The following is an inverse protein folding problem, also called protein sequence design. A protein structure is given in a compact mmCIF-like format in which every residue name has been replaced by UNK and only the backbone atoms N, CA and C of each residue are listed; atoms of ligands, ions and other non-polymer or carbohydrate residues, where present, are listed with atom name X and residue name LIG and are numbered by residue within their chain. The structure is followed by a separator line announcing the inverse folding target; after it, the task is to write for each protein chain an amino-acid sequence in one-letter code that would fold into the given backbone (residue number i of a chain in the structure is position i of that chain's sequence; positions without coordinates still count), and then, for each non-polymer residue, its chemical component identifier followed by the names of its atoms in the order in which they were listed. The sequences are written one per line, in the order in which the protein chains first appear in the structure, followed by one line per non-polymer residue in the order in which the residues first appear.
data_IF_064857324714
#
_entry.id   IF_064857324714
#
_cell.length_a   1.000
_cell.length_b   1.000
_cell.length_c   1.000
_cell.angle_alpha   90.00
_cell.angle_beta   90.00
_cell.angle_gamma   90.00
#
_symmetry.space_group_name_H-M   'P 1'
#
loop_
_entity.id
_entity.type
_entity.pdbx_description
1 polymer ?
#
# COMPACT_ATOMS: atom_id res chain seq x y z
N UNK A 1 -36.82 49.46 -11.46
CA UNK A 1 -35.01 48.79 -12.37
C UNK A 1 -34.97 47.76 -11.38
N UNK A 2 -34.52 46.55 -12.28
CA UNK A 2 -34.08 45.40 -11.96
C UNK A 2 -32.69 45.60 -11.49
N UNK A 3 -32.10 44.79 -10.47
CA UNK A 3 -31.24 44.55 -9.57
C UNK A 3 -29.62 44.39 -10.76
N UNK A 4 -28.91 45.20 -11.10
CA UNK A 4 -28.51 44.85 -12.07
C UNK A 4 -27.13 43.51 -11.56
N UNK A 5 -27.30 43.23 -10.32
CA UNK A 5 -26.50 41.54 -9.70
C UNK A 5 -27.42 40.11 -9.96
N UNK A 6 -28.59 40.91 -10.07
CA UNK A 6 -29.68 40.10 -9.88
C UNK A 6 -29.56 39.49 -11.96
N UNK A 7 -29.44 40.75 -12.47
CA UNK A 7 -30.13 40.67 -14.17
C UNK A 7 -29.05 39.59 -14.79
N UNK A 8 -27.32 39.62 -14.20
CA UNK A 8 -26.32 39.34 -14.79
C UNK A 8 -26.67 37.71 -14.46
N UNK A 9 -27.20 37.18 -13.10
CA UNK A 9 -27.43 35.54 -12.59
C UNK A 9 -28.47 35.03 -13.39
N UNK A 10 -29.78 35.85 -13.67
CA UNK A 10 -30.50 35.38 -14.51
C UNK A 10 -30.12 35.10 -15.84
N UNK A 11 -29.61 36.00 -16.45
CA UNK A 11 -29.17 35.67 -17.53
C UNK A 11 -27.72 34.23 -18.19
N UNK A 12 -27.51 34.13 -17.06
CA UNK A 12 -26.36 33.34 -17.00
C UNK A 12 -27.34 31.89 -16.99
N UNK A 13 -27.94 32.07 -15.89
CA UNK A 13 -28.80 30.57 -15.66
C UNK A 13 -29.59 30.05 -17.10
N UNK A 14 -30.42 31.42 -17.86
CA UNK A 14 -30.97 30.98 -18.74
C UNK A 14 -29.83 30.02 -19.88
N UNK A 15 -28.98 30.30 -19.90
CA UNK A 15 -27.73 30.38 -20.93
C UNK A 15 -27.07 28.87 -20.44
N UNK A 16 -27.48 28.32 -19.46
CA UNK A 16 -26.92 27.30 -18.36
C UNK A 16 -26.33 25.91 -19.36
N UNK A 17 -26.74 25.81 -20.49
CA UNK A 17 -26.31 24.86 -21.17
C UNK A 17 -25.43 25.62 -22.49
N UNK A 18 -25.21 26.19 -22.62
CA UNK A 18 -24.14 26.92 -23.61
C UNK A 18 -23.25 27.09 -22.75
N UNK A 19 -23.06 27.65 -21.62
CA UNK A 19 -21.85 27.66 -20.69
C UNK A 19 -21.56 25.89 -20.48
N UNK A 20 -22.64 25.13 -19.77
CA UNK A 20 -22.05 23.81 -19.60
C UNK A 20 -20.80 23.36 -20.62
N UNK A 21 -21.83 23.12 -22.05
CA UNK A 21 -21.43 22.83 -22.92
C UNK A 21 -19.93 23.37 -23.72
N UNK A 22 -19.75 24.11 -23.25
CA UNK A 22 -18.52 25.01 -23.65
C UNK A 22 -17.28 24.12 -23.05
N UNK A 23 -17.78 24.42 -21.28
CA UNK A 23 -16.62 23.40 -20.13
C UNK A 23 -16.77 22.58 -20.51
N UNK A 24 -17.33 21.50 -20.77
CA UNK A 24 -17.49 20.37 -20.85
C UNK A 24 -16.47 19.95 -22.46
N UNK A 25 -16.78 21.04 -23.74
CA UNK A 25 -16.01 20.60 -24.58
C UNK A 25 -14.19 21.06 -24.36
N UNK A 26 -13.85 22.07 -23.76
CA UNK A 26 -12.60 22.68 -23.46
C UNK A 26 -12.32 21.45 -22.63
N UNK A 27 -12.68 21.41 -21.55
CA UNK A 27 -12.45 20.31 -20.57
C UNK A 27 -11.82 18.96 -21.02
N UNK A 28 -12.57 18.58 -22.29
CA UNK A 28 -12.13 17.23 -22.79
C UNK A 28 -11.43 17.38 -24.05
N UNK A 29 -11.11 18.80 -24.51
CA UNK A 29 -10.00 18.90 -25.26
C UNK A 29 -8.58 19.11 -24.70
N UNK A 30 -8.48 19.52 -23.78
CA UNK A 30 -7.42 19.37 -22.39
C UNK A 30 -7.01 18.39 -21.68
N UNK A 31 -7.66 17.58 -21.42
CA UNK A 31 -7.70 16.72 -20.36
C UNK A 31 -7.73 15.44 -20.27
N UNK A 32 -6.97 14.64 -20.88
CA UNK A 32 -7.02 13.10 -21.30
C UNK A 32 -7.90 12.20 -20.29
N UNK A 33 -7.66 12.66 -19.02
CA UNK A 33 -9.05 12.01 -18.12
C UNK A 33 -10.24 12.09 -18.30
N UNK A 34 -10.95 13.60 -18.85
CA UNK A 34 -11.82 13.95 -18.96
C UNK A 34 -12.34 13.51 -20.27
N UNK A 35 -11.54 13.63 -21.49
CA UNK A 35 -11.54 12.56 -22.77
C UNK A 35 -12.48 11.61 -22.39
N UNK A 36 -12.02 10.17 -21.54
CA UNK A 36 -12.68 9.41 -21.49
C UNK A 36 -13.88 9.53 -20.87
N UNK A 37 -14.37 10.61 -20.55
CA UNK A 37 -16.28 10.57 -19.58
C UNK A 37 -17.27 10.40 -20.71
N UNK A 38 -18.09 10.18 -20.20
CA UNK A 38 -19.34 9.97 -20.84
C UNK A 38 -19.97 11.60 -21.02
N UNK A 39 -19.88 12.10 -22.18
CA UNK A 39 -20.16 13.83 -22.00
C UNK A 39 -21.37 14.23 -21.99
N UNK A 40 -22.27 13.35 -22.52
CA UNK A 40 -23.90 13.59 -21.42
C UNK A 40 -23.89 13.45 -19.72
N UNK A 41 -23.36 12.77 -19.53
CA UNK A 41 -23.24 12.40 -17.80
C UNK A 41 -22.49 13.48 -17.46
N UNK A 42 -21.31 13.76 -18.18
CA UNK A 42 -20.10 14.97 -17.40
C UNK A 42 -21.21 16.29 -17.61
N UNK A 43 -21.74 16.25 -18.74
CA UNK A 43 -22.34 17.80 -18.70
C UNK A 43 -23.71 17.99 -17.79
N UNK A 44 -24.47 16.60 -16.97
CA UNK A 44 -25.63 17.10 -16.30
C UNK A 44 -24.80 16.84 -15.25
N UNK A 45 -23.26 16.68 -14.76
CA UNK A 45 -22.69 16.51 -13.34
C UNK A 45 -22.07 17.98 -13.07
N UNK A 46 -21.57 18.53 -14.28
CA UNK A 46 -21.12 20.35 -14.29
C UNK A 46 -22.30 21.19 -14.36
N UNK A 47 -23.43 20.45 -14.85
CA UNK A 47 -24.74 21.36 -14.75
C UNK A 47 -24.83 21.80 -13.55
N UNK A 48 -24.93 20.65 -12.24
CA UNK A 48 -25.05 20.64 -11.12
C UNK A 48 -24.34 21.30 -10.25
N UNK A 49 -22.97 21.57 -10.54
CA UNK A 49 -21.89 22.54 -9.87
C UNK A 49 -22.50 23.69 -10.29
N UNK A 50 -22.45 23.99 -11.58
CA UNK A 50 -23.30 25.30 -12.54
C UNK A 50 -24.30 25.79 -11.08
N UNK A 51 -24.93 25.33 -11.41
CA UNK A 51 -26.09 25.63 -9.96
C UNK A 51 -26.20 26.31 -8.99
N UNK A 52 -25.18 25.07 -8.21
CA UNK A 52 -24.62 25.28 -6.75
C UNK A 52 -23.80 26.89 -6.90
N UNK A 53 -22.73 27.31 -8.07
CA UNK A 53 -21.99 28.26 -7.93
C UNK A 53 -23.17 29.59 -8.38
N UNK A 54 -23.74 29.52 -9.24
CA UNK A 54 -25.23 30.58 -9.38
C UNK A 54 -25.71 31.00 -8.65
N UNK A 55 -26.13 29.93 -7.06
CA UNK A 55 -27.25 29.95 -5.94
C UNK A 55 -26.15 30.83 -4.77
N UNK A 56 -25.26 30.21 -4.90
CA UNK A 56 -24.40 30.68 -4.29
C UNK A 56 -24.19 32.47 -4.36
N UNK A 57 -23.97 32.66 -5.44
CA UNK A 57 -24.02 34.22 -6.09
C UNK A 57 -25.14 35.34 -6.23
N UNK A 58 -25.98 34.40 -6.35
CA UNK A 58 -27.70 34.85 -6.50
C UNK A 58 -27.75 35.44 -4.58
N UNK A 59 -27.60 34.35 -3.96
CA UNK A 59 -27.71 34.96 -2.27
C UNK A 59 -26.58 35.56 -1.79
N UNK A 60 -25.82 35.72 -2.71
CA UNK A 60 -24.40 36.46 -1.41
C UNK A 60 -23.95 35.57 -0.63
N UNK A 61 -23.96 34.00 -0.45
CA UNK A 61 -23.25 33.34 0.72
C UNK A 61 -22.25 32.70 0.49
N UNK A 62 -21.24 32.41 1.37
CA UNK A 62 -20.77 30.95 1.25
C UNK A 62 -21.60 29.77 1.29
N UNK A 63 -20.95 28.52 0.82
CA UNK A 63 -21.57 27.29 1.16
C UNK A 63 -21.51 26.94 2.51
N UNK A 64 -22.81 26.22 2.55
CA UNK A 64 -23.02 25.48 3.71
C UNK A 64 -22.43 24.44 4.26
N UNK A 65 -22.73 23.40 5.15
CA UNK A 65 -21.91 22.06 5.04
C UNK A 65 -22.65 20.72 4.06
N UNK A 66 -23.98 21.37 3.88
CA UNK A 66 -24.58 20.22 2.98
C UNK A 66 -24.16 20.45 1.08
N UNK A 67 -24.24 21.99 1.00
CA UNK A 67 -23.37 21.89 -0.13
C UNK A 67 -21.68 21.62 -0.36
N UNK A 68 -21.46 21.55 0.91
CA UNK A 68 -19.72 21.28 0.93
C UNK A 68 -19.75 19.93 0.86
N UNK A 69 -20.79 18.79 0.98
CA UNK A 69 -20.90 17.27 0.80
C UNK A 69 -21.19 17.33 -0.36
N UNK A 70 -21.88 17.82 -1.47
CA UNK A 70 -22.08 17.91 -2.35
C UNK A 70 -20.57 18.57 -3.59
N UNK A 71 -19.92 18.85 -2.68
CA UNK A 71 -18.45 19.17 -3.03
C UNK A 71 -17.72 18.15 -3.62
N UNK A 72 -17.59 17.65 -1.90
CA UNK A 72 -16.83 16.30 -1.65
C UNK A 72 -17.31 15.15 -2.22
N UNK A 73 -18.64 14.81 -2.69
CA UNK A 73 -18.73 13.71 -3.94
C UNK A 73 -18.47 13.96 -4.95
N UNK A 74 -18.66 15.10 -5.77
CA UNK A 74 -17.85 15.93 -6.91
C UNK A 74 -16.22 15.07 -7.11
N UNK A 75 -15.67 15.57 -5.53
CA UNK A 75 -14.42 15.20 -5.61
C UNK A 75 -13.89 13.61 -5.89
N UNK A 76 -14.87 13.03 -4.94
CA UNK A 76 -14.76 11.77 -4.67
C UNK A 76 -15.27 10.76 -6.14
N UNK A 77 -16.06 11.35 -7.08
CA UNK A 77 -16.92 10.51 -8.00
C UNK A 77 -15.31 10.82 -9.28
N UNK A 78 -14.70 11.93 -9.04
CA UNK A 78 -13.52 12.19 -10.09
C UNK A 78 -12.39 11.12 -10.11
N UNK A 79 -11.41 11.20 -8.58
CA UNK A 79 -10.75 9.65 -8.37
C UNK A 79 -11.35 8.57 -8.35
N UNK A 80 -12.75 8.06 -8.68
CA UNK A 80 -13.06 7.11 -8.70
C UNK A 80 -13.38 6.97 -10.19
N UNK A 81 -13.35 7.79 -10.92
CA UNK A 81 -13.29 7.85 -12.71
C UNK A 81 -11.97 7.72 -12.75
N UNK A 82 -10.74 7.69 -12.22
CA UNK A 82 -9.52 7.54 -12.45
C UNK A 82 -8.92 9.15 -12.96
N UNK A 83 -9.58 10.65 -12.59
CA UNK A 83 -9.39 11.90 -12.80
C UNK A 83 -8.05 12.01 -11.50
N UNK A 84 -6.76 12.68 -12.20
CA UNK A 84 -5.91 13.09 -11.00
C UNK A 84 -6.27 14.61 -10.41
N UNK A 85 -6.00 14.36 -9.52
CA UNK A 85 -5.80 15.86 -8.30
C UNK A 85 -5.62 17.11 -9.05
N UNK A 86 -4.50 17.29 -9.88
CA UNK A 86 -3.79 17.98 -10.26
C UNK A 86 -4.86 18.49 -12.00
N UNK A 87 -5.05 17.35 -12.18
CA UNK A 87 -6.25 17.80 -13.80
C UNK A 87 -7.70 18.10 -13.22
N UNK A 88 -8.00 17.24 -11.94
CA UNK A 88 -9.40 18.04 -11.56
C UNK A 88 -9.37 19.24 -10.80
N UNK A 89 -8.21 19.74 -10.29
CA UNK A 89 -8.16 21.71 -9.94
C UNK A 89 -7.30 22.24 -10.68
N UNK A 90 -7.01 21.81 -12.52
CA UNK A 90 -6.92 22.27 -13.85
C UNK A 90 -8.26 22.51 -14.70
N UNK A 91 -9.05 21.50 -14.06
CA UNK A 91 -10.08 21.64 -15.19
C UNK A 91 -11.42 22.67 -14.16
N UNK A 92 -10.70 22.62 -12.53
CA UNK A 92 -12.19 23.50 -11.96
C UNK A 92 -11.41 24.94 -12.18
N UNK A 93 -10.11 25.49 -12.43
CA UNK A 93 -9.17 26.69 -13.09
C UNK A 93 -10.45 26.99 -14.38
N UNK A 94 -10.14 26.31 -15.46
CA UNK A 94 -10.81 26.66 -16.66
C UNK A 94 -12.26 26.47 -16.84
N UNK A 95 -13.26 26.06 -15.44
CA UNK A 95 -14.42 26.69 -15.54
C UNK A 95 -15.13 27.76 -14.85
N UNK A 96 -14.32 27.73 -13.73
CA UNK A 96 -14.35 29.12 -13.09
C UNK A 96 -13.96 30.85 -13.84
N UNK A 97 -12.78 30.46 -14.74
CA UNK A 97 -12.16 31.19 -15.67
C UNK A 97 -13.61 31.53 -16.76
N UNK A 98 -13.96 30.13 -17.35
CA UNK A 98 -15.19 30.51 -18.39
C UNK A 98 -16.22 31.36 -17.73
N UNK A 99 -16.78 30.64 -16.68
CA UNK A 99 -17.99 31.40 -15.74
C UNK A 99 -17.31 32.92 -15.80
N UNK A 100 -16.52 33.42 -15.47
CA UNK A 100 -16.27 34.78 -14.89
C UNK A 100 -16.31 35.45 -16.07
N UNK A 101 -15.53 35.24 -17.81
CA UNK A 101 -15.74 35.52 -19.16
C UNK A 101 -17.33 35.41 -19.21
N UNK A 102 -18.57 35.00 -18.45
CA UNK A 102 -19.60 34.72 -19.35
C UNK A 102 -20.26 35.86 -18.45
N UNK A 103 -20.22 36.27 -17.06
CA UNK A 103 -20.34 37.69 -16.40
C UNK A 103 -20.58 38.13 -16.72
N UNK A 104 -18.73 38.29 -17.18
CA UNK A 104 -18.34 39.71 -17.64
C UNK A 104 -19.07 40.03 -19.41
N UNK A 105 -19.32 39.31 -20.22
CA UNK A 105 -20.08 39.35 -21.58
C UNK A 105 -21.46 40.21 -21.34
N UNK A 106 -21.88 39.12 -20.29
CA UNK A 106 -23.31 39.34 -19.63
C UNK A 106 -23.50 40.66 -19.16
N UNK A 107 -22.77 41.05 -18.51
CA UNK A 107 -22.83 42.66 -17.52
C UNK A 107 -22.65 43.37 -18.58
N UNK A 108 -21.59 43.21 -19.65
CA UNK A 108 -21.26 44.30 -20.40
C UNK A 108 -22.45 44.73 -21.50
N UNK A 109 -23.01 43.78 -21.89
CA UNK A 109 -24.35 43.54 -22.84
C UNK A 109 -25.67 44.11 -22.22
N UNK A 110 -25.57 44.26 -21.12
CA UNK A 110 -26.84 44.41 -19.92
C UNK A 110 -26.74 46.35 -19.42
N UNK A 111 -25.12 46.77 -19.76
CA UNK A 111 -24.95 47.97 -19.36
C UNK A 111 -24.62 47.93 -17.18
N UNK A 112 -24.54 46.57 -17.49
CA UNK A 112 -23.97 46.41 -15.07
C UNK A 112 -22.58 46.87 -15.22
N UNK A 113 -22.65 48.29 -13.74
CA UNK A 113 -21.23 48.98 -13.89
C UNK A 113 -20.15 48.04 -13.54
N UNK A 114 -19.24 48.16 -13.34
CA UNK A 114 -17.92 48.23 -13.47
C UNK A 114 -17.79 47.84 -11.76
N UNK A 115 -18.29 48.65 -10.67
CA UNK A 115 -17.97 48.35 -9.53
C UNK A 115 -19.06 46.70 -9.33
N UNK A 116 -20.13 46.67 -9.61
CA UNK A 116 -20.95 45.58 -9.68
C UNK A 116 -20.37 43.95 -10.71
N UNK A 117 -19.53 44.42 -11.32
CA UNK A 117 -18.76 43.27 -12.28
C UNK A 117 -17.34 42.77 -11.57
N UNK A 118 -17.15 44.20 -10.39
CA UNK A 118 -15.64 43.53 -9.72
C UNK A 118 -16.11 43.08 -8.58
N UNK A 119 -17.52 43.09 -8.04
CA UNK A 119 -18.26 42.61 -6.92
C UNK A 119 -18.41 41.29 -7.08
N UNK A 120 -19.13 40.96 -8.32
CA UNK A 120 -19.21 39.34 -8.83
C UNK A 120 -18.19 38.73 -9.05
N UNK A 121 -17.27 39.57 -9.43
CA UNK A 121 -15.66 38.95 -9.93
C UNK A 121 -14.88 38.27 -8.55
N UNK A 122 -14.99 39.20 -7.73
CA UNK A 122 -14.25 39.00 -5.99
C UNK A 122 -14.69 37.83 -5.45
N UNK A 123 -16.34 37.76 -5.50
CA UNK A 123 -17.10 37.07 -5.06
C UNK A 123 -17.46 35.22 -5.67
N UNK A 124 -16.84 35.54 -6.76
CA UNK A 124 -16.54 34.16 -7.66
C UNK A 124 -15.22 33.64 -7.25
N UNK A 125 -14.48 34.53 -7.05
CA UNK A 125 -12.92 33.82 -6.74
C UNK A 125 -12.94 33.14 -5.15
N UNK A 126 -13.97 34.02 -4.54
CA UNK A 126 -13.89 33.58 -2.49
C UNK A 126 -14.36 32.35 -2.69
N UNK A 127 -15.77 32.32 -3.94
CA UNK A 127 -16.86 30.64 -3.71
C UNK A 127 -15.89 29.62 -4.74
N UNK A 128 -15.23 29.87 -5.43
CA UNK A 128 -14.31 28.75 -6.07
C UNK A 128 -13.04 28.40 -5.44
N UNK A 129 -12.46 29.23 -4.42
CA UNK A 129 -11.59 29.29 -3.35
C UNK A 129 -12.20 27.80 -2.12
N UNK A 130 -13.43 28.07 -1.80
CA UNK A 130 -14.07 26.80 -1.31
C UNK A 130 -14.64 25.44 -1.72
N UNK A 131 -15.40 25.47 -2.95
CA UNK A 131 -15.15 24.61 -3.51
C UNK A 131 -14.41 23.86 -4.02
N UNK A 132 -13.07 24.54 -4.34
CA UNK A 132 -11.92 23.86 -4.69
C UNK A 132 -11.88 22.94 -3.14
N UNK A 133 -11.89 23.46 -2.18
CA UNK A 133 -11.64 22.57 -0.86
C UNK A 133 -12.32 21.51 -0.70
N UNK A 134 -13.66 21.31 -1.02
CA UNK A 134 -14.48 20.61 -1.00
C UNK A 134 -13.87 19.79 -2.21
N UNK A 135 -13.58 19.70 -3.54
CA UNK A 135 -13.44 19.03 -4.51
C UNK A 135 -12.60 17.98 -3.79
N UNK A 136 -11.02 18.46 -3.72
CA UNK A 136 -9.60 17.96 -3.07
C UNK A 136 -10.47 17.39 -1.83
N UNK A 137 -10.86 17.46 -0.65
CA UNK A 137 -11.13 16.88 0.26
C UNK A 137 -12.09 15.40 0.18
N UNK A 138 -12.76 15.54 -1.09
CA UNK A 138 -13.31 14.28 -1.45
C UNK A 138 -12.60 13.47 -2.74
N UNK A 139 -11.56 14.12 -3.24
CA UNK A 139 -11.02 13.39 -3.94
C UNK A 139 -9.66 12.70 -2.86
N UNK A 140 -8.95 13.48 -2.18
CA UNK A 140 -8.11 12.68 -1.55
C UNK A 140 -8.83 11.67 -0.82
N UNK A 141 -9.99 12.12 0.10
CA UNK A 141 -10.20 10.70 1.27
C UNK A 141 -10.47 9.46 0.15
N UNK A 142 -11.39 9.70 -1.51
CA UNK A 142 -11.67 8.56 -2.14
C UNK A 142 -9.90 7.83 -2.41
N UNK A 143 -9.10 8.67 -2.96
CA UNK A 143 -8.05 7.83 -3.26
C UNK A 143 -7.21 7.13 -1.91
N UNK A 144 -7.61 7.31 -0.74
CA UNK A 144 -6.94 6.63 0.75
C UNK A 144 -8.03 5.49 0.93
N UNK A 145 -9.10 5.66 0.09
CA UNK A 145 -10.07 4.46 0.54
C UNK A 145 -9.57 3.72 -0.62
N UNK A 146 -9.58 3.86 -1.88
CA UNK A 146 -8.84 3.05 -2.74
C UNK A 146 -7.76 2.13 -2.75
N UNK A 147 -6.79 3.33 -1.93
CA UNK A 147 -5.27 2.87 -1.83
C UNK A 147 -5.73 1.72 -0.57
N UNK A 148 -6.34 1.68 0.27
CA UNK A 148 -6.67 0.90 1.85
C UNK A 148 -7.66 -0.60 0.76
N UNK A 149 -8.59 -0.26 0.21
CA UNK A 149 -8.83 -1.45 -0.98
C UNK A 149 -7.80 -2.07 -1.63
N UNK A 150 -7.38 -1.50 -2.15
CA UNK A 150 -5.68 -2.41 -3.34
C UNK A 150 -4.95 -3.09 -2.00
N UNK A 151 -4.43 -2.25 -1.13
CA UNK A 151 -3.57 -3.23 0.07
C UNK A 151 -3.84 -4.03 0.59
N UNK A 152 -5.10 -4.02 0.92
CA UNK A 152 -6.14 -4.90 1.83
C UNK A 152 -6.30 -6.47 0.67
N UNK A 153 -6.81 -6.08 -0.19
CA UNK A 153 -6.96 -6.91 -1.28
C UNK A 153 -5.22 -7.62 -1.64
N UNK A 154 -4.23 -7.21 -1.74
CA UNK A 154 -3.08 -7.97 -1.94
C UNK A 154 -2.52 -8.52 -0.78
N UNK A 155 -2.93 -7.86 0.87
CA UNK A 155 -2.59 -9.21 1.76
C UNK A 155 -3.60 -10.49 2.33
N UNK A 156 -4.46 -10.09 1.41
CA UNK A 156 -5.64 -11.08 1.74
C UNK A 156 -5.07 -12.14 0.30
N UNK A 157 -4.66 -11.94 -0.86
CA UNK A 157 -4.48 -12.79 -1.82
C UNK A 157 -2.88 -13.41 -1.44
N UNK A 158 -2.00 -12.70 -0.71
CA UNK A 158 -1.20 -12.68 -0.02
C UNK A 158 -1.12 -14.41 0.62
N UNK A 159 -2.34 -14.14 2.14
CA UNK A 159 -2.56 -14.87 2.83
C UNK A 159 -3.10 -15.98 2.65
N UNK A 160 -4.04 -15.94 1.66
CA UNK A 160 -4.76 -16.74 0.78
C UNK A 160 -3.34 -18.25 -0.17
N UNK A 161 -2.46 -17.50 -0.65
CA UNK A 161 -1.26 -18.42 -1.47
C UNK A 161 -0.91 -19.03 -0.42
N UNK A 162 0.17 -17.95 0.55
CA UNK A 162 0.65 -18.58 1.32
C UNK A 162 0.16 -20.29 2.70
N UNK A 163 -1.38 -19.66 3.03
CA UNK A 163 -2.39 -20.96 2.93
C UNK A 163 -2.87 -21.59 2.27
N UNK A 164 -2.33 -21.80 0.88
CA UNK A 164 -2.99 -22.60 0.06
C UNK A 164 -4.55 -22.66 0.04
N UNK A 165 -5.02 -21.57 0.53
CA UNK A 165 -6.89 -21.44 0.78
C UNK A 165 -7.33 -20.85 -0.77
N UNK A 166 -6.86 -21.30 -1.95
CA UNK A 166 -7.04 -20.49 -3.20
C UNK A 166 -7.43 -22.07 -4.17
N UNK A 167 -8.20 -22.38 -5.08
CA UNK A 167 -8.59 -23.28 -6.20
C UNK A 167 -7.53 -22.86 -7.28
N UNK A 168 -6.51 -23.41 -7.78
CA UNK A 168 -6.15 -23.64 -9.29
C UNK A 168 -6.43 -22.21 -9.99
N UNK A 169 -7.75 -22.24 -10.09
CA UNK A 169 -8.69 -21.28 -10.95
C UNK A 169 -8.58 -20.16 -10.80
N UNK A 170 -8.97 -19.96 -9.19
CA UNK A 170 -8.68 -18.52 -8.54
C UNK A 170 -7.45 -17.95 -8.33
N UNK A 171 -6.54 -18.83 -8.08
CA UNK A 171 -5.16 -18.44 -8.51
C UNK A 171 -4.56 -17.91 -9.56
N UNK A 172 -4.86 -18.59 -10.47
CA UNK A 172 -4.69 -18.00 -11.75
C UNK A 172 -5.32 -16.80 -11.88
N UNK A 173 -6.39 -16.44 -12.09
CA UNK A 173 -7.50 -15.39 -12.15
C UNK A 173 -6.78 -14.30 -11.19
N UNK A 174 -6.31 -14.34 -9.93
CA UNK A 174 -5.72 -13.32 -9.19
C UNK A 174 -4.61 -12.91 -9.58
N UNK A 175 -3.88 -14.31 -9.44
CA UNK A 175 -2.38 -13.95 -10.09
C UNK A 175 -2.33 -13.28 -11.58
N UNK A 176 -2.77 -13.70 -12.44
CA UNK A 176 -2.91 -12.71 -13.57
C UNK A 176 -3.25 -10.87 -13.16
N UNK A 177 -4.46 -10.76 -12.06
CA UNK A 177 -4.87 -9.37 -11.83
C UNK A 177 -3.47 -8.84 -10.81
N UNK A 178 -3.22 -9.21 -10.28
CA UNK A 178 -1.50 -8.92 -9.72
C UNK A 178 -0.26 -8.64 -10.65
N UNK A 179 -0.45 -9.01 -11.96
CA UNK A 179 0.48 -8.69 -12.51
C UNK A 179 1.40 -10.26 -12.45
N UNK A 180 1.59 -11.13 -11.78
CA UNK A 180 2.28 -12.39 -11.28
C UNK A 180 2.16 -13.71 -12.31
N UNK A 181 3.09 -14.47 -13.25
CA UNK A 181 3.04 -15.53 -13.44
C UNK A 181 3.51 -16.52 -12.62
N UNK A 182 2.33 -17.07 -13.26
CA UNK A 182 2.00 -18.97 -12.18
C UNK A 182 3.51 -19.48 -12.37
N UNK A 183 4.41 -19.41 -13.54
CA UNK A 183 5.66 -20.32 -13.89
C UNK A 183 6.63 -19.49 -13.13
N UNK A 184 6.52 -18.18 -13.12
CA UNK A 184 7.80 -17.86 -11.64
C UNK A 184 8.45 -18.31 -10.18
N UNK A 185 8.78 -18.07 -10.04
CA UNK A 185 9.35 -18.37 -8.40
C UNK A 185 8.92 -17.56 -7.63
N UNK A 186 9.45 -18.03 -6.72
CA UNK A 186 9.47 -16.69 -5.23
C UNK A 186 9.68 -17.13 -3.97
N UNK A 187 10.30 -16.09 -3.27
CA UNK A 187 10.79 -16.80 -2.03
C UNK A 187 9.93 -16.42 -0.84
N UNK A 188 9.15 -17.53 -0.16
CA UNK A 188 8.11 -17.05 1.00
C UNK A 188 8.74 -16.87 2.26
N UNK A 189 8.70 -15.76 3.00
CA UNK A 189 9.50 -15.77 4.28
C UNK A 189 8.43 -14.81 5.22
N UNK A 190 8.90 -15.81 6.37
CA UNK A 190 8.27 -15.04 7.71
C UNK A 190 9.35 -13.87 8.48
N UNK A 191 9.29 -12.93 9.16
CA UNK A 191 9.80 -12.12 10.40
C UNK A 191 9.14 -11.62 11.50
N UNK A 192 9.43 -11.00 12.49
CA UNK A 192 8.71 -10.30 13.24
C UNK A 192 8.58 -8.67 13.09
N UNK A 193 9.50 -8.33 12.37
CA UNK A 193 9.89 -6.66 11.89
C UNK A 193 9.87 -6.80 10.49
N UNK A 194 9.52 -5.72 10.49
CA UNK A 194 9.18 -4.84 8.64
C UNK A 194 10.55 -4.35 8.86
N UNK A 195 11.69 -3.97 9.11
CA UNK A 195 12.67 -3.52 8.89
C UNK A 195 13.53 -4.52 8.15
N UNK A 196 13.25 -5.87 8.17
CA UNK A 196 13.97 -6.92 7.17
C UNK A 196 13.81 -6.46 5.82
N UNK A 197 11.78 -6.41 5.44
CA UNK A 197 11.48 -6.10 4.37
C UNK A 197 12.48 -5.01 3.63
N UNK A 198 13.13 -4.19 3.61
CA UNK A 198 13.70 -3.15 2.96
C UNK A 198 15.08 -3.94 2.01
N UNK A 199 15.78 -5.38 2.63
CA UNK A 199 16.25 -6.05 1.79
C UNK A 199 15.72 -6.90 0.69
N UNK A 200 14.56 -7.42 0.67
CA UNK A 200 13.72 -7.96 -0.25
C UNK A 200 13.59 -7.38 -1.68
N UNK A 201 13.37 -8.36 -2.71
CA UNK A 201 13.54 -7.87 -4.04
C UNK A 201 11.83 -8.12 -4.91
N UNK A 202 11.87 -7.19 -5.91
CA UNK A 202 10.01 -7.47 -6.74
C UNK A 202 10.00 -8.60 -7.13
N UNK A 203 8.97 -9.26 -7.20
CA UNK A 203 7.47 -8.38 -6.36
C UNK A 203 7.66 -8.96 -5.01
N UNK A 204 7.27 -8.31 -4.09
CA UNK A 204 7.47 -7.90 -2.58
C UNK A 204 5.39 -7.75 -2.37
N UNK A 205 5.14 -9.18 -2.01
CA UNK A 205 3.66 -9.23 -1.32
C UNK A 205 4.02 -9.78 0.10
N UNK A 206 3.21 -9.13 0.96
CA UNK A 206 2.95 -8.85 2.37
C UNK A 206 1.82 -8.89 3.23
N UNK A 207 1.82 -9.62 4.16
CA UNK A 207 0.50 -10.06 4.78
C UNK A 207 0.85 -9.86 6.62
N UNK A 208 -0.34 -10.10 7.36
CA UNK A 208 0.26 -10.11 8.72
C UNK A 208 -0.37 -11.92 9.21
N UNK A 209 0.26 -12.58 9.95
CA UNK A 209 0.22 -13.62 10.58
C UNK A 209 0.95 -13.67 12.28
N UNK A 210 -0.21 -13.78 12.81
CA UNK A 210 -0.26 -14.19 14.27
C UNK A 210 0.68 -12.73 15.06
N UNK A 211 1.14 -11.42 14.31
CA UNK A 211 1.13 -10.64 14.55
C UNK A 211 2.77 -10.57 14.18
N UNK A 212 2.97 -11.30 13.19
CA UNK A 212 4.27 -11.39 12.44
C UNK A 212 4.26 -11.12 10.91
N UNK A 213 4.82 -10.60 10.14
CA UNK A 213 5.08 -9.95 8.61
C UNK A 213 5.51 -11.28 7.96
N UNK A 214 4.53 -11.87 6.88
CA UNK A 214 5.25 -12.75 6.04
C UNK A 214 4.21 -12.41 4.96
N UNK A 215 5.01 -13.11 3.93
CA UNK A 215 4.99 -12.74 2.51
C UNK A 215 5.67 -13.79 1.44
N UNK A 216 5.79 -13.54 0.42
CA UNK A 216 6.82 -14.12 -0.72
C UNK A 216 7.33 -12.70 -1.62
N UNK A 217 8.86 -12.94 -1.51
CA UNK A 217 9.26 -12.09 -2.73
C UNK A 217 9.97 -12.59 -3.78
N UNK A 218 10.16 -12.05 -4.86
CA UNK A 218 11.32 -12.05 -5.96
C UNK A 218 12.56 -12.60 -5.28
N UNK A 219 13.09 -12.22 -4.71
CA UNK A 219 14.56 -12.29 -3.88
C UNK A 219 14.46 -12.08 -1.93
N UNK A 220 15.21 -12.31 -2.02
CA UNK A 220 15.52 -12.30 0.19
C UNK A 220 16.67 -11.52 0.35
N UNK A 221 17.07 -10.75 0.87
CA UNK A 221 18.76 -10.43 0.95
C UNK A 221 18.94 -10.62 2.37
N UNK A 222 20.44 -10.60 2.70
CA UNK A 222 20.78 -10.73 3.60
C UNK A 222 20.42 -9.46 4.63
N UNK A 223 20.21 -9.60 5.75
CA UNK A 223 19.82 -8.39 6.90
C UNK A 223 20.18 -8.94 8.31
N UNK A 224 20.36 -8.35 9.54
CA UNK A 224 20.84 -8.58 10.46
C UNK A 224 19.99 -9.10 10.99
N UNK A 225 18.01 -9.23 11.16
CA UNK A 225 17.13 -9.35 11.41
C UNK A 225 16.85 -11.26 11.16
N UNK A 226 16.29 -11.30 12.51
CA UNK A 226 16.10 -12.92 11.90
C UNK A 226 14.35 -12.99 10.95
N UNK A 227 14.72 -13.76 9.78
CA UNK A 227 14.04 -14.03 9.04
C UNK A 227 13.95 -15.74 8.91
N UNK A 228 12.67 -16.17 8.93
CA UNK A 228 12.89 -17.51 8.19
C UNK A 228 12.32 -16.93 7.01
N UNK A 229 13.31 -17.99 6.20
CA UNK A 229 12.78 -18.34 4.76
C UNK A 229 12.47 -19.73 3.89
N UNK A 230 12.06 -20.12 3.24
CA UNK A 230 11.33 -21.20 2.14
C UNK A 230 11.96 -21.40 1.01
N UNK A 231 12.31 -22.12 0.43
CA UNK A 231 12.86 -22.55 -0.75
C UNK A 231 11.96 -21.45 -2.14
N UNK A 232 12.73 -21.27 -2.95
CA UNK A 232 12.07 -20.56 -4.06
C UNK A 232 10.94 -21.51 -4.68
N UNK A 233 9.72 -21.38 -4.90
CA UNK A 233 8.45 -22.31 -5.38
C UNK A 233 7.45 -20.81 -6.34
N UNK A 234 6.78 -21.56 -7.21
CA UNK A 234 5.89 -21.47 -7.97
C UNK A 234 4.51 -20.82 -6.84
N UNK A 235 3.84 -19.99 -7.29
CA UNK A 235 2.55 -19.95 -6.23
C UNK A 235 2.01 -20.84 -5.83
N UNK A 236 1.93 -22.40 -6.31
CA UNK A 236 0.95 -23.55 -6.37
C UNK A 236 1.55 -23.78 -5.15
N UNK A 237 3.19 -24.13 -5.15
CA UNK A 237 4.08 -24.91 -3.98
C UNK A 237 4.43 -23.93 -3.12
N UNK A 238 4.60 -22.42 -2.87
CA UNK A 238 4.24 -21.15 -1.79
C UNK A 238 3.83 -22.22 -0.47
N UNK A 239 2.66 -22.93 -0.20
CA UNK A 239 2.47 -23.04 0.74
C UNK A 239 2.90 -24.21 1.32
N UNK A 240 4.07 -25.10 1.23
CA UNK A 240 4.79 -26.14 1.53
C UNK A 240 6.08 -25.77 1.68
N UNK A 241 6.19 -24.87 0.81
CA UNK A 241 7.67 -23.48 1.27
C UNK A 241 7.79 -22.89 2.42
N UNK A 242 6.25 -22.43 2.57
CA UNK A 242 6.04 -21.09 3.45
C UNK A 242 5.99 -21.70 4.68
N UNK A 243 5.74 -22.98 4.86
CA UNK A 243 5.53 -23.62 6.19
C UNK A 243 6.92 -23.89 6.89
N UNK A 244 7.98 -23.85 5.70
CA UNK A 244 9.74 -24.26 6.14
C UNK A 244 9.74 -22.75 6.48
N UNK A 245 9.38 -21.98 6.18
CA UNK A 245 9.73 -20.12 6.17
C UNK A 245 9.61 -20.38 7.72
N UNK A 246 8.38 -20.42 7.96
CA UNK A 246 7.38 -20.30 9.60
C UNK A 246 8.62 -21.61 10.79
N UNK A 247 8.83 -22.45 10.14
CA UNK A 247 9.41 -23.58 11.18
C UNK A 247 10.87 -22.83 11.41
N UNK A 248 11.60 -22.11 10.32
CA UNK A 248 12.99 -21.48 10.39
C UNK A 248 12.84 -20.35 11.19
N UNK A 249 12.14 -19.34 10.82
CA UNK A 249 11.70 -18.02 11.82
C UNK A 249 11.54 -19.01 13.15
N UNK A 250 10.49 -19.56 13.52
CA UNK A 250 10.35 -19.65 15.24
C UNK A 250 11.87 -20.44 15.77
N UNK A 251 12.08 -21.46 15.05
CA UNK A 251 13.04 -22.10 15.12
C UNK A 251 14.92 -21.48 15.83
N UNK A 252 14.63 -20.03 14.66
CA UNK A 252 15.69 -19.23 14.76
C UNK A 252 15.48 -18.35 15.71
N UNK A 253 14.67 -17.91 16.22
CA UNK A 253 14.14 -16.94 17.33
C UNK A 253 13.86 -17.92 18.39
N UNK A 254 13.48 -18.96 18.56
CA UNK A 254 13.85 -19.95 20.03
C UNK A 254 14.97 -19.94 20.73
N UNK A 255 16.52 -20.05 19.72
CA UNK A 255 17.98 -20.57 19.57
C UNK A 255 18.54 -18.99 19.56
N UNK A 256 18.32 -17.79 19.38
CA UNK A 256 18.84 -16.67 19.10
C UNK A 256 19.40 -16.33 18.05
N UNK A 257 19.20 -17.27 17.17
CA UNK A 257 20.06 -17.08 16.05
C UNK A 257 19.39 -15.98 15.20
N UNK A 258 20.06 -14.95 15.22
CA UNK A 258 20.45 -13.67 13.84
C UNK A 258 20.27 -13.58 12.46
N UNK A 259 20.13 -13.21 11.28
CA UNK A 259 19.90 -12.86 9.97
C UNK A 259 18.88 -14.08 8.87
N UNK A 260 19.42 -14.35 7.90
CA UNK A 260 18.32 -15.20 7.41
C UNK A 260 18.53 -16.70 7.23
N UNK A 261 17.60 -17.43 7.62
CA UNK A 261 17.39 -18.97 7.88
C UNK A 261 16.34 -19.99 6.76
N UNK A 262 17.06 -20.45 6.24
CA UNK A 262 16.20 -21.71 5.52
C UNK A 262 16.17 -22.93 6.51
N UNK A 263 15.43 -23.61 6.58
CA UNK A 263 14.95 -24.72 7.61
C UNK A 263 16.28 -25.91 7.52
N UNK A 264 16.56 -25.97 6.58
CA UNK A 264 18.00 -26.77 6.11
C UNK A 264 19.30 -25.83 7.34
N UNK A 265 19.21 -24.94 7.18
CA UNK A 265 20.10 -24.25 7.98
C UNK A 265 20.49 -24.54 9.86
N UNK A 266 19.51 -25.15 9.65
CA UNK A 266 19.40 -25.06 11.46
C UNK A 266 19.27 -26.37 12.20
N UNK A 267 19.74 -27.51 11.23
CA UNK A 267 20.50 -29.08 11.54
C UNK A 267 18.80 -29.67 12.34
N UNK A 268 19.31 -30.19 13.69
CA UNK A 268 18.28 -30.93 14.09
C UNK A 268 17.29 -29.92 15.26
N UNK A 269 18.07 -28.56 15.11
CA UNK A 269 17.17 -27.44 16.10
C UNK A 269 15.35 -27.36 15.87
N UNK A 270 15.36 -27.61 14.14
CA UNK A 270 13.57 -27.99 14.56
C UNK A 270 12.85 -29.00 14.99
N UNK A 271 13.65 -29.99 14.90
CA UNK A 271 13.07 -31.45 15.55
C UNK A 271 13.04 -31.06 16.87
N UNK A 272 13.95 -30.46 17.54
CA UNK A 272 13.86 -30.71 18.89
C UNK A 272 12.97 -29.84 19.79
N UNK A 273 12.74 -28.81 18.61
CA UNK A 273 11.60 -27.39 19.29
C UNK A 273 10.30 -28.26 19.12
N UNK A 274 10.11 -29.20 18.03
CA UNK A 274 8.78 -29.51 17.50
C UNK A 274 8.65 -30.86 18.91
N UNK A 275 9.43 -31.26 19.62
CA UNK A 275 9.15 -32.25 20.05
C UNK A 275 10.29 -32.40 21.45
N UNK A 276 10.30 -32.39 22.76
CA UNK A 276 11.27 -32.11 24.09
C UNK A 276 11.56 -33.43 24.07
N UNK A 277 10.84 -34.47 23.40
CA UNK A 277 11.03 -35.91 24.41
C UNK A 277 12.20 -36.65 23.06
N UNK A 278 11.77 -36.25 21.90
CA UNK A 278 12.56 -36.49 21.17
C UNK A 278 14.01 -35.52 21.56
N UNK A 279 14.16 -34.40 22.08
CA UNK A 279 15.58 -33.43 22.45
C UNK A 279 16.01 -34.52 23.51
N UNK A 280 15.50 -35.13 24.76
CA UNK A 280 15.71 -35.83 25.91
C UNK A 280 16.30 -36.84 25.08
N UNK A 281 15.78 -37.58 24.42
CA UNK A 281 16.18 -39.29 23.63
C UNK A 281 17.62 -39.08 22.99
N UNK A 282 17.74 -38.16 22.20
CA UNK A 282 18.96 -37.46 21.89
C UNK A 282 20.05 -37.42 23.05
N UNK A 283 19.64 -36.57 23.94
CA UNK A 283 20.70 -36.22 24.75
C UNK A 283 21.57 -37.67 25.73
N UNK A 284 20.10 -38.59 25.93
CA UNK A 284 20.08 -39.50 26.95
C UNK A 284 20.67 -40.70 25.74
N UNK A 285 20.46 -40.88 24.31
CA UNK A 285 21.54 -41.52 23.60
C UNK A 285 22.84 -40.87 23.30
N UNK A 286 23.63 -39.88 23.09
CA UNK A 286 24.50 -39.56 22.80
C UNK A 286 25.53 -39.16 23.68
N UNK A 287 25.07 -38.60 25.17
CA UNK A 287 25.26 -37.74 26.52
C UNK A 287 25.04 -38.66 27.72
N UNK A 288 24.03 -39.74 27.81
CA UNK A 288 23.73 -40.15 28.82
C UNK A 288 24.33 -40.83 29.49
N UNK A 289 25.76 -41.07 28.87
CA UNK A 289 26.86 -42.25 29.65
C UNK A 289 28.15 -41.38 29.38
N UNK A 290 27.90 -40.46 28.94
CA UNK A 290 29.18 -39.61 28.47
C UNK A 290 29.79 -38.95 29.75
N UNK A 291 31.23 -39.13 29.84
CA UNK A 291 31.89 -38.89 31.26
C UNK A 291 32.23 -37.19 31.49
N UNK A 292 31.64 -36.22 32.19
CA UNK A 292 31.44 -34.95 32.32
C UNK A 292 32.70 -34.39 31.69
N UNK A 293 33.73 -34.77 31.78
CA UNK A 293 34.99 -34.02 31.33
C UNK A 293 35.47 -34.54 29.33
N UNK A 294 34.51 -35.30 29.27
CA UNK A 294 34.28 -35.30 27.63
C UNK A 294 33.28 -34.01 27.41
N UNK A 295 32.17 -34.16 28.07
CA UNK A 295 31.29 -32.91 27.56
C UNK A 295 31.60 -31.54 27.41
N UNK A 296 32.27 -31.41 28.62
CA UNK A 296 33.41 -29.97 29.03
C UNK A 296 34.12 -29.91 27.54
N UNK A 297 34.90 -31.03 27.35
CA UNK A 297 35.89 -30.65 26.41
C UNK A 297 35.43 -30.79 25.09
N UNK A 298 34.06 -31.24 24.84
CA UNK A 298 33.26 -31.31 23.43
C UNK A 298 32.70 -29.81 23.47
N UNK A 299 32.12 -29.55 24.64
CA UNK A 299 31.52 -28.06 24.72
C UNK A 299 32.36 -26.73 23.60
N UNK A 300 33.67 -26.88 24.89
CA UNK A 300 34.96 -25.87 24.43
C UNK A 300 35.29 -26.02 23.08
N UNK A 301 35.36 -27.48 22.80
CA UNK A 301 35.70 -27.73 21.48
C UNK A 301 34.73 -27.14 20.30
N UNK A 302 33.36 -27.18 20.33
CA UNK A 302 32.79 -26.66 19.85
C UNK A 302 32.37 -25.48 19.30
N UNK A 303 32.37 -24.57 20.84
CA UNK A 303 32.67 -23.54 21.39
C UNK A 303 33.54 -22.62 20.24
N UNK A 304 34.85 -23.12 20.12
CA UNK A 304 36.07 -22.93 19.34
C UNK A 304 36.11 -23.55 18.06
N UNK A 305 35.02 -23.31 17.44
CA UNK A 305 34.63 -23.79 15.56
C UNK A 305 35.42 -24.92 15.78
N UNK A 306 35.60 -26.03 16.39
CA UNK A 306 36.17 -27.64 16.37
C UNK A 306 38.30 -27.07 16.01
N UNK A 307 38.40 -26.11 16.43
CA UNK A 307 39.98 -25.86 16.46
C UNK A 307 40.68 -26.37 17.69
N UNK A 308 41.03 -27.20 17.83
CA UNK A 308 42.05 -28.04 18.56
C UNK A 308 42.77 -27.11 19.61
N UNK A 309 43.74 -26.31 18.80
CA UNK A 309 44.38 -26.12 19.74
C UNK A 309 43.64 -24.42 20.28
N UNK A 310 42.85 -24.18 19.97
CA UNK A 310 42.04 -23.09 20.82
C UNK A 310 41.37 -23.44 21.76
N UNK A 311 40.73 -24.71 21.33
CA UNK A 311 40.52 -25.41 22.78
C UNK A 311 40.57 -25.67 23.81
N UNK A 312 42.22 -26.19 23.46
CA UNK A 312 43.14 -26.81 24.50
C UNK A 312 43.56 -25.35 25.24
N UNK A 313 43.67 -23.99 24.56
CA UNK A 313 44.22 -22.45 25.02
C UNK A 313 43.15 -22.68 26.05
N UNK A 314 41.77 -22.52 25.53
CA UNK A 314 40.46 -22.24 26.18
C UNK A 314 40.39 -22.63 27.88
N UNK A 315 40.94 -24.09 27.90
CA UNK A 315 40.89 -25.53 28.76
C UNK A 315 42.13 -25.62 30.20
N UNK A 316 42.99 -24.66 29.10
CA UNK A 316 44.45 -24.78 29.58
C UNK A 316 44.91 -25.84 29.84
N UNK A 317 45.13 -26.71 28.69
CA UNK A 317 45.04 -28.22 28.89
C UNK A 317 46.12 -27.93 27.50
N UNK A 318 47.07 -29.57 27.13
CA UNK A 318 47.48 -29.50 26.10
C UNK A 318 47.36 -30.30 24.78
N UNK A 319 47.16 -29.73 23.54
CA UNK A 319 46.23 -30.05 22.61
C UNK A 319 46.39 -31.65 22.22
N UNK A 320 47.16 -32.39 22.76
CA UNK A 320 47.44 -33.90 22.32
C UNK A 320 45.90 -34.69 23.28
N UNK A 321 45.80 -33.54 24.73
CA UNK A 321 44.84 -34.26 25.93
C UNK A 321 43.19 -34.14 24.93
N UNK A 322 43.11 -32.78 24.60
CA UNK A 322 41.93 -32.58 23.86
C UNK A 322 41.74 -33.52 23.01
N UNK A 323 42.82 -33.69 21.82
CA UNK A 323 42.32 -35.05 20.83
C UNK A 323 42.50 -36.46 21.37
N UNK A 324 43.03 -36.75 22.88
CA UNK A 324 42.99 -37.71 23.73
C UNK A 324 41.31 -38.17 24.11
N UNK A 325 40.81 -36.87 24.36
CA UNK A 325 39.51 -37.15 25.38
C UNK A 325 38.42 -37.18 24.39
N UNK A 326 38.49 -36.67 22.77
CA UNK A 326 37.82 -36.24 21.63
C UNK A 326 37.93 -37.84 20.92
N UNK A 327 38.51 -38.92 21.21
CA UNK A 327 38.76 -40.14 20.67
C UNK A 327 38.05 -41.44 21.71
N UNK A 328 37.75 -40.85 22.13
CA UNK A 328 36.63 -42.00 23.37
C UNK A 328 35.15 -41.85 23.27
#
# INVERSE_FOLDING_TARGET
MADPWRLTIEQLIAERADYTSEVVGVLRAEGAGYARLDAAEFQRQLSGMFQLNTDLLAGKRLPDPDEMRMCRDYGRRRAEQGIELEELLHGNRIAFRVYLRWIQQIGLAHGVSDQVLLEQTNYVLDVSDQLSQGFTAGHHQAGLELARLDEQERSEFTRAVLLGALSPADLGARAARHGLDLAATHVPFRTRTAAALSQFGDPLFITKLDGEHCGFAGSVGRTRHTVGRGPASTLDRLPAAFSQATRALHTALAFGRSGVHELADLGLLPAVLADSETGELLVERYLGKADPTLIETLQAYLDNNRHVDHTATALSLHANTVRYRLKA
#
